data_IF_586344596395
#
_entry.id   IF_586344596395
#
_cell.length_a   1.000
_cell.length_b   1.000
_cell.length_c   1.000
_cell.angle_alpha   90.00
_cell.angle_beta   90.00
_cell.angle_gamma   90.00
#
_symmetry.space_group_name_H-M   'P 1'
#
loop_
_entity.id
_entity.type
_entity.pdbx_description
1 polymer ?
#
# COMPACT_ATOMS: atom_id res chain seq x y z
N UNK A 1 -35.86 6.55 -24.36
CA UNK A 1 -34.47 6.01 -24.53
C UNK A 1 -33.71 6.09 -23.44
N UNK A 2 -33.56 4.53 -22.52
CA UNK A 2 -32.72 4.83 -21.42
C UNK A 2 -30.89 5.26 -21.77
N UNK A 3 -30.47 5.99 -21.42
CA UNK A 3 -28.87 6.24 -21.19
C UNK A 3 -28.67 5.42 -19.95
N UNK A 4 -27.68 4.12 -20.42
CA UNK A 4 -27.57 3.59 -19.43
C UNK A 4 -26.37 4.53 -18.16
N UNK A 5 -26.23 4.04 -17.43
CA UNK A 5 -25.85 4.50 -16.14
C UNK A 5 -24.04 3.83 -16.19
N UNK A 6 -23.19 5.48 -16.24
CA UNK A 6 -22.08 5.58 -16.05
C UNK A 6 -21.96 4.37 -14.34
N UNK A 7 -21.65 3.35 -14.37
CA UNK A 7 -21.57 2.30 -13.34
C UNK A 7 -19.75 2.71 -13.00
N UNK A 8 -19.32 3.43 -12.64
CA UNK A 8 -18.21 3.50 -11.95
C UNK A 8 -17.25 2.33 -11.98
N UNK A 9 -16.52 1.29 -12.49
CA UNK A 9 -15.43 0.35 -11.71
C UNK A 9 -15.07 0.56 -10.68
N UNK A 10 -15.41 0.79 -9.49
CA UNK A 10 -15.15 1.34 -8.50
C UNK A 10 -13.31 1.21 -7.81
N UNK A 11 -12.18 1.98 -8.11
CA UNK A 11 -11.02 1.90 -7.80
C UNK A 11 -10.91 1.38 -6.31
N UNK A 12 -11.99 1.49 -5.45
CA UNK A 12 -12.43 1.17 -4.12
C UNK A 12 -12.56 -0.30 -4.13
N UNK A 13 -12.51 -0.91 -5.09
CA UNK A 13 -13.54 -2.18 -4.77
C UNK A 13 -12.90 -3.01 -3.51
N UNK A 14 -11.41 -3.08 -3.90
CA UNK A 14 -10.54 -3.71 -2.73
C UNK A 14 -9.31 -3.14 -2.09
N UNK A 15 -10.14 -2.63 -0.76
CA UNK A 15 -9.26 -1.41 -0.09
C UNK A 15 -8.94 -2.12 1.97
N UNK A 16 -7.94 -2.23 2.22
CA UNK A 16 -7.93 -2.89 3.45
C UNK A 16 -8.45 -1.45 4.42
N UNK A 17 -9.10 -1.73 5.39
CA UNK A 17 -9.43 -0.97 6.48
C UNK A 17 -8.21 -0.34 6.86
N UNK A 18 -8.28 0.79 7.47
CA UNK A 18 -7.14 1.54 9.08
C UNK A 18 -7.88 0.95 10.02
N UNK A 19 -7.02 -0.03 10.75
CA UNK A 19 -6.69 -0.14 12.14
C UNK A 19 -6.43 0.50 13.10
N UNK A 20 -4.90 0.41 13.03
CA UNK A 20 -4.14 1.23 14.06
C UNK A 20 -2.91 1.31 13.88
N UNK A 21 -2.43 2.57 13.56
CA UNK A 21 -0.99 2.91 13.47
C UNK A 21 0.29 2.28 14.23
N UNK A 22 1.20 1.79 13.70
CA UNK A 22 2.27 1.35 14.42
C UNK A 22 3.39 1.72 13.14
N UNK A 23 4.19 2.62 14.48
CA UNK A 23 6.01 2.92 13.71
C UNK A 23 6.59 1.83 14.37
N UNK A 24 6.41 0.76 15.03
CA UNK A 24 7.20 0.09 15.42
C UNK A 24 8.30 -0.89 14.77
N UNK A 25 9.35 -0.79 14.88
CA UNK A 25 10.20 -1.79 13.52
C UNK A 25 9.93 -3.38 13.23
N UNK A 26 9.12 -3.72 12.20
CA UNK A 26 8.86 -5.11 12.52
C UNK A 26 9.83 -6.01 12.38
N UNK A 27 9.60 -7.15 13.30
CA UNK A 27 10.76 -8.10 13.19
C UNK A 27 9.74 -9.29 13.29
N UNK A 28 10.79 -10.25 12.63
CA UNK A 28 10.60 -11.91 12.06
C UNK A 28 9.46 -12.53 13.33
N UNK A 29 8.75 -12.64 13.01
CA UNK A 29 7.39 -13.57 13.73
C UNK A 29 6.56 -12.71 14.66
N UNK A 30 6.77 -11.54 14.22
CA UNK A 30 5.28 -10.40 14.46
C UNK A 30 4.07 -10.74 14.00
N UNK A 31 2.94 -10.97 14.63
CA UNK A 31 1.73 -11.21 14.41
C UNK A 31 1.22 -9.82 14.29
N UNK A 32 0.51 -9.84 13.25
CA UNK A 32 -0.32 -8.63 12.54
C UNK A 32 -2.02 -9.32 12.03
N UNK A 33 -2.84 -8.29 11.63
CA UNK A 33 -4.32 -8.40 11.35
C UNK A 33 -4.25 -7.44 10.58
N UNK A 34 -5.01 -7.52 9.24
CA UNK A 34 -5.69 -6.65 8.68
C UNK A 34 -7.25 -6.97 8.41
N UNK A 35 -7.66 -5.88 7.51
CA UNK A 35 -9.37 -6.33 7.34
C UNK A 35 -9.65 -5.63 6.17
N UNK A 36 -10.21 -6.47 5.01
CA UNK A 36 -10.66 -5.91 3.84
C UNK A 36 -12.05 -4.88 4.31
N UNK A 37 -12.17 -4.26 3.58
CA UNK A 37 -13.40 -3.30 3.69
C UNK A 37 -14.32 -4.42 3.44
N UNK A 38 -15.35 -4.08 4.48
CA UNK A 38 -16.49 -4.96 4.93
C UNK A 38 -16.48 -6.75 4.60
N UNK A 39 -15.23 -6.77 5.04
CA UNK A 39 -14.51 -8.52 5.52
C UNK A 39 -13.71 -8.70 6.61
N UNK A 40 -14.20 -10.00 6.81
CA UNK A 40 -13.01 -10.29 8.19
C UNK A 40 -12.02 -9.95 8.58
N UNK A 41 -11.65 -9.87 10.16
CA UNK A 41 -10.01 -10.13 10.21
C UNK A 41 -9.24 -11.24 9.44
N UNK A 42 -8.20 -10.94 8.84
CA UNK A 42 -7.59 -11.89 7.65
C UNK A 42 -6.29 -11.26 8.89
N UNK A 43 -5.43 -12.92 9.25
CA UNK A 43 -4.25 -12.73 10.43
C UNK A 43 -3.30 -13.11 9.52
N UNK A 44 -1.91 -12.48 9.98
CA UNK A 44 -0.87 -12.74 9.03
C UNK A 44 0.54 -12.98 9.76
N UNK A 45 1.73 -13.14 9.64
CA UNK A 45 2.78 -13.12 10.42
C UNK A 45 4.19 -12.61 9.44
N UNK A 46 5.05 -11.70 9.95
CA UNK A 46 6.02 -11.35 9.47
C UNK A 46 7.11 -12.52 9.26
N UNK A 47 7.95 -13.05 8.08
CA UNK A 47 8.93 -13.94 8.13
C UNK A 47 9.78 -13.62 7.94
N UNK A 48 10.30 -12.74 7.22
CA UNK A 48 11.70 -12.14 6.94
C UNK A 48 11.00 -10.25 7.03
N UNK A 49 11.87 -9.35 7.63
CA UNK A 49 11.89 -8.28 7.66
C UNK A 49 12.92 -7.49 7.03
N UNK A 50 13.65 -8.39 5.97
CA UNK A 50 14.70 -7.85 5.57
C UNK A 50 15.19 -8.61 4.30
N UNK A 51 13.68 -8.77 3.32
CA UNK A 51 14.36 -9.42 2.16
C UNK A 51 14.59 -8.54 1.28
N UNK A 52 15.50 -9.12 0.41
CA UNK A 52 15.36 -8.57 -0.88
C UNK A 52 14.94 -8.92 -2.15
N UNK A 53 14.48 -8.27 -3.04
CA UNK A 53 13.19 -8.58 -4.51
C UNK A 53 13.61 -7.79 -5.69
N UNK A 54 14.75 -7.96 -6.34
CA UNK A 54 14.70 -7.81 -7.76
C UNK A 54 15.44 -6.38 -7.72
N UNK A 55 16.64 -6.27 -6.85
CA UNK A 55 17.10 -4.82 -6.79
C UNK A 55 16.39 -4.08 -5.51
N UNK A 56 15.13 -4.26 -4.79
CA UNK A 56 14.91 -3.82 -3.29
C UNK A 56 15.47 -4.21 -2.18
N UNK A 57 15.82 -3.95 -1.88
CA UNK A 57 16.17 -4.20 -0.34
C UNK A 57 15.25 -3.41 0.64
N UNK A 58 15.45 -4.42 2.15
CA UNK A 58 14.57 -4.17 3.68
C UNK A 58 13.09 -4.07 2.97
N UNK A 59 12.79 -5.26 2.11
CA UNK A 59 11.34 -5.65 1.88
C UNK A 59 10.95 -6.65 2.91
N UNK A 60 9.33 -6.04 3.21
CA UNK A 60 8.69 -7.38 4.24
C UNK A 60 8.23 -8.39 3.51
N UNK A 61 8.70 -9.62 3.74
CA UNK A 61 8.20 -10.95 3.31
C UNK A 61 7.32 -10.92 4.54
N UNK A 62 5.97 -11.28 4.08
CA UNK A 62 5.00 -12.10 5.09
C UNK A 62 3.84 -13.10 4.37
N UNK A 63 3.29 -13.83 5.59
CA UNK A 63 2.27 -14.71 5.29
C UNK A 63 0.95 -13.97 6.05
N UNK A 64 0.14 -14.23 4.77
CA UNK A 64 -1.34 -14.42 5.33
C UNK A 64 -2.30 -15.52 5.69
N UNK A 65 -2.65 -15.95 6.75
CA UNK A 65 -3.26 -17.73 6.75
C UNK A 65 -4.83 -17.39 6.38
N UNK A 66 -5.16 -19.25 5.99
CA UNK A 66 -6.51 -19.25 5.66
C UNK A 66 -7.67 -19.09 6.56
N UNK A 67 -7.47 -19.14 8.49
CA UNK A 67 -8.12 -19.39 9.07
C UNK A 67 -8.33 -17.35 9.48
N UNK A 68 -9.83 -16.98 8.85
CA UNK A 68 -10.60 -15.82 9.00
C UNK A 68 -11.16 -15.73 10.47
N UNK A 69 -11.73 -13.98 10.60
CA UNK A 69 -12.40 -14.28 11.71
C UNK A 69 -13.48 -12.83 11.52
N UNK A 70 -14.56 -12.64 12.42
CA UNK A 70 -15.39 -11.58 12.60
C UNK A 70 -15.29 -10.85 13.94
N UNK A 71 -14.26 -11.58 14.52
CA UNK A 71 -13.38 -10.76 15.81
C UNK A 71 -11.70 -11.00 15.72
N UNK A 72 -11.16 -9.59 16.36
CA UNK A 72 -10.19 -9.33 16.33
C UNK A 72 -9.52 -10.05 17.36
N UNK A 73 -8.99 -10.91 17.41
CA UNK A 73 -8.69 -12.44 17.93
C UNK A 73 -7.58 -13.48 17.83
N UNK A 74 -6.02 -13.45 17.95
CA UNK A 74 -5.80 -14.57 16.63
C UNK A 74 -6.10 -15.67 17.37
N UNK A 75 -6.01 -16.44 15.91
CA UNK A 75 -6.78 -17.91 16.01
C UNK A 75 -5.29 -18.76 16.39
N UNK A 76 -5.75 -19.42 17.12
CA UNK A 76 -4.81 -20.95 17.59
C UNK A 76 -4.40 -21.93 15.92
N UNK A 77 -3.49 -22.45 15.60
CA UNK A 77 -3.10 -22.96 14.82
C UNK A 77 -3.20 -22.90 13.39
N UNK A 78 -2.24 -21.12 13.25
CA UNK A 78 -2.06 -20.79 12.37
C UNK A 78 -1.25 -21.55 11.58
N UNK A 79 -0.66 -22.15 10.43
CA UNK A 79 0.51 -22.55 9.68
C UNK A 79 0.35 -22.80 7.91
N UNK A 80 2.04 -22.54 8.02
CA UNK A 80 2.40 -22.53 6.60
C UNK A 80 1.68 -22.96 5.27
N UNK A 81 1.42 -23.86 6.00
CA UNK A 81 0.57 -25.25 5.09
C UNK A 81 -0.61 -24.43 4.82
N UNK A 82 -1.26 -23.98 5.52
CA UNK A 82 -2.57 -22.96 5.03
C UNK A 82 -2.91 -21.59 5.39
N UNK A 83 -2.15 -21.36 4.08
CA UNK A 83 -2.01 -19.67 3.88
C UNK A 83 -3.47 -19.18 2.76
N UNK A 84 -4.00 -17.96 3.10
CA UNK A 84 -4.68 -17.68 2.16
C UNK A 84 -4.38 -16.84 1.14
N UNK A 85 -3.04 -16.18 1.11
CA UNK A 85 -2.57 -15.89 0.00
C UNK A 85 -1.18 -16.21 -0.31
N UNK A 86 -0.72 -16.64 -1.26
CA UNK A 86 0.63 -17.19 -1.12
C UNK A 86 1.59 -16.17 -0.72
N UNK A 87 2.85 -16.57 -0.32
CA UNK A 87 3.86 -15.54 0.34
C UNK A 87 3.87 -14.36 -0.52
N UNK A 88 4.11 -13.19 -0.03
CA UNK A 88 4.18 -11.75 -0.63
C UNK A 88 5.49 -10.67 -0.22
N UNK A 89 5.98 -9.72 -0.62
CA UNK A 89 6.10 -8.60 -0.40
C UNK A 89 5.60 -7.51 0.08
N UNK A 90 5.95 -6.69 1.05
CA UNK A 90 4.97 -5.20 1.27
C UNK A 90 6.53 -4.65 1.66
N UNK A 91 6.16 -3.35 2.46
CA UNK A 91 7.21 -2.27 2.98
C UNK A 91 6.20 -1.83 4.03
N UNK A 92 7.23 -1.22 5.17
CA UNK A 92 6.44 -1.04 6.43
C UNK A 92 5.13 -0.03 6.25
N UNK A 93 4.46 0.90 5.15
CA UNK A 93 3.85 2.16 4.76
C UNK A 93 2.59 0.99 5.43
N UNK A 94 2.35 -0.34 5.05
CA UNK A 94 1.38 -1.06 5.69
C UNK A 94 1.12 -1.16 7.35
N UNK A 95 2.18 -0.86 7.86
CA UNK A 95 1.89 -0.44 9.55
C UNK A 95 1.71 0.84 9.89
N UNK A 96 2.21 1.57 9.34
CA UNK A 96 2.48 2.95 9.27
C UNK A 96 1.52 3.63 8.94
N UNK A 97 0.67 3.63 8.12
CA UNK A 97 -0.46 4.04 7.64
C UNK A 97 -1.65 3.18 8.54
N UNK A 98 -1.60 1.95 9.36
CA UNK A 98 -2.19 1.38 9.99
C UNK A 98 -3.20 0.23 9.77
N UNK A 99 -3.09 -0.01 8.08
CA UNK A 99 -3.69 -1.36 7.62
C UNK A 99 -3.14 -2.45 8.26
N UNK A 100 -2.09 -3.02 8.47
CA UNK A 100 -1.83 -4.11 9.55
C UNK A 100 -1.44 -3.78 11.32
N UNK A 101 -2.17 -3.74 11.88
CA UNK A 101 -2.40 -3.95 13.37
C UNK A 101 -1.22 -4.86 13.85
N UNK A 102 -0.48 -4.89 14.55
CA UNK A 102 0.37 -5.53 15.56
C UNK A 102 -0.48 -6.32 16.50
N UNK A 103 -0.14 -7.60 16.48
CA UNK A 103 -1.15 -8.10 18.03
C UNK A 103 0.06 -8.84 18.68
N UNK A 104 1.55 -9.25 18.43
CA UNK A 104 1.96 -9.73 18.77
C UNK A 104 3.46 -10.08 18.32
N UNK A 105 4.07 -11.32 19.31
CA UNK A 105 5.15 -11.80 18.52
C UNK A 105 5.40 -13.27 19.04
N UNK A 106 5.88 -13.71 18.16
CA UNK A 106 6.44 -15.09 19.11
C UNK A 106 7.51 -15.80 17.59
N UNK A 107 8.56 -16.26 18.40
CA UNK A 107 9.65 -17.02 17.74
C UNK A 107 9.20 -17.60 16.41
N UNK A 108 9.93 -17.48 14.92
CA UNK A 108 9.63 -18.43 14.15
C UNK A 108 10.32 -20.00 14.50
N UNK A 109 9.43 -20.95 14.63
CA UNK A 109 10.44 -22.34 14.87
C UNK A 109 10.46 -23.05 13.26
N UNK A 110 11.04 -24.23 13.68
CA UNK A 110 10.62 -25.29 12.52
C UNK A 110 9.42 -25.69 11.93
N UNK A 111 8.88 -25.35 10.81
CA UNK A 111 7.39 -25.38 10.13
C UNK A 111 6.73 -24.36 10.13
N UNK A 112 7.63 -23.17 10.69
CA UNK A 112 6.47 -21.66 10.41
C UNK A 112 6.49 -21.04 9.33
N UNK A 113 7.72 -21.38 8.65
CA UNK A 113 8.10 -20.53 7.19
C UNK A 113 8.74 -21.95 6.11
N UNK A 114 8.39 -21.11 5.64
CA UNK A 114 9.17 -22.56 3.84
C UNK A 114 10.23 -22.29 4.23
N UNK A 115 11.16 -23.35 3.61
CA UNK A 115 12.69 -23.03 3.50
C UNK A 115 12.82 -22.23 2.64
N UNK A 116 12.74 -22.02 1.70
CA UNK A 116 12.92 -21.44 0.86
C UNK A 116 11.48 -21.06 -0.14
N UNK A 117 11.25 -19.59 -0.88
CA UNK A 117 10.22 -19.06 -0.93
C UNK A 117 10.28 -19.07 -2.31
N UNK A 118 9.54 -18.79 -3.53
CA UNK A 118 9.75 -19.14 -5.08
C UNK A 118 8.87 -17.85 -5.59
N UNK A 119 8.85 -16.86 -6.24
CA UNK A 119 7.93 -15.84 -6.93
C UNK A 119 8.55 -15.93 -8.65
N UNK A 120 7.31 -15.48 -8.93
CA UNK A 120 7.04 -15.20 -10.32
C UNK A 120 6.90 -13.58 -10.73
N UNK A 121 6.92 -13.43 -12.22
CA UNK A 121 6.95 -11.52 -12.39
C UNK A 121 5.47 -11.62 -12.68
N UNK A 122 4.70 -12.67 -13.48
CA UNK A 122 3.35 -12.81 -13.79
C UNK A 122 2.72 -13.80 -13.48
N UNK A 123 1.52 -14.06 -13.23
CA UNK A 123 0.76 -15.40 -13.32
C UNK A 123 1.03 -15.94 -14.41
N UNK A 124 1.36 -15.69 -15.38
CA UNK A 124 1.42 -16.20 -16.86
C UNK A 124 2.50 -16.15 -17.56
N UNK A 125 4.16 -16.07 -16.62
CA UNK A 125 5.44 -15.80 -16.80
C UNK A 125 5.59 -17.01 -16.05
N UNK A 126 6.02 -17.93 -16.88
CA UNK A 126 6.63 -19.54 -15.98
C UNK A 126 8.31 -19.56 -16.32
N UNK A 127 8.37 -18.71 -17.34
CA UNK A 127 9.92 -19.00 -17.75
C UNK A 127 10.96 -18.59 -16.18
N UNK A 128 10.62 -17.06 -15.64
CA UNK A 128 11.24 -17.13 -14.38
C UNK A 128 11.19 -16.71 -13.23
N UNK A 129 11.83 -17.86 -12.11
CA UNK A 129 11.17 -18.19 -10.51
C UNK A 129 12.62 -17.33 -9.99
N UNK A 130 11.93 -16.24 -8.84
CA UNK A 130 13.30 -16.18 -7.87
C UNK A 130 13.01 -16.40 -7.00
N UNK A 131 13.94 -16.54 -6.02
CA UNK A 131 13.71 -16.80 -4.33
C UNK A 131 13.57 -15.48 -3.66
N UNK A 132 13.64 -15.35 -2.40
CA UNK A 132 13.24 -14.12 -1.60
C UNK A 132 14.60 -13.51 -0.92
N UNK A 133 15.66 -13.61 -1.97
CA UNK A 133 16.97 -12.92 -2.25
C UNK A 133 17.01 -12.30 -3.51
N UNK A 134 15.67 -12.22 -4.74
CA UNK A 134 16.07 -11.66 -5.69
C UNK A 134 16.92 -13.18 -6.67
N UNK A 135 17.46 -13.81 -6.70
CA UNK A 135 18.14 -14.72 -7.31
C UNK A 135 17.44 -15.71 -8.32
N UNK A 136 17.61 -15.78 -9.38
CA UNK A 136 17.06 -16.60 -10.10
C UNK A 136 17.07 -18.68 -9.25
N UNK A 137 16.12 -19.38 -9.33
CA UNK A 137 15.56 -20.67 -8.97
C UNK A 137 14.93 -21.46 -9.56
N UNK A 138 15.16 -22.74 -9.22
CA UNK A 138 14.41 -24.01 -9.62
C UNK A 138 13.17 -23.73 -8.98
N UNK A 139 11.51 -23.66 -9.02
CA UNK A 139 10.81 -24.00 -7.71
C UNK A 139 11.13 -24.98 -7.41
N UNK A 140 10.63 -24.80 -5.69
CA UNK A 140 10.71 -26.20 -4.77
C UNK A 140 9.53 -26.38 -4.51
N UNK A 141 8.88 -27.46 -3.91
CA UNK A 141 7.60 -27.25 -2.98
C UNK A 141 7.26 -26.14 -1.83
N UNK A 142 5.81 -26.10 -2.25
CA UNK A 142 5.35 -24.95 -1.94
C UNK A 142 4.36 -23.91 -2.87
N UNK A 143 3.80 -22.92 -2.19
CA UNK A 143 3.07 -21.30 -2.75
C UNK A 143 4.15 -20.58 -3.68
N UNK A 144 3.59 -20.97 -4.82
CA UNK A 144 4.39 -19.51 -5.48
C UNK A 144 3.92 -17.99 -5.70
N UNK A 145 4.29 -17.50 -5.02
CA UNK A 145 4.26 -16.19 -4.96
C UNK A 145 4.28 -14.93 -6.46
N UNK A 146 4.15 -13.73 -6.38
CA UNK A 146 4.42 -13.00 -7.14
C UNK A 146 5.75 -11.69 -6.94
N UNK A 147 6.27 -11.45 -7.78
CA UNK A 147 7.39 -10.62 -7.31
C UNK A 147 6.04 -9.10 -7.50
N UNK A 148 7.20 -8.16 -6.76
CA UNK A 148 6.74 -7.28 -6.16
C UNK A 148 6.65 -6.81 -4.99
N UNK A 149 6.45 -5.72 -4.71
CA UNK A 149 5.89 -5.09 -3.24
C UNK A 149 4.32 -4.06 -3.39
N UNK A 150 3.76 -5.30 -2.44
CA UNK A 150 2.20 -5.60 -2.68
C UNK A 150 1.67 -4.24 -1.53
N UNK A 151 1.22 -3.01 -2.08
CA UNK A 151 0.52 -1.84 -0.96
C UNK A 151 -0.70 -2.69 -0.38
N UNK A 152 -1.80 -1.40 -0.22
CA UNK A 152 -3.00 -1.90 0.68
C UNK A 152 -3.92 -2.71 -0.15
N UNK A 153 -3.78 -1.86 -1.43
CA UNK A 153 -4.82 -2.20 -2.71
C UNK A 153 -4.24 -3.64 -3.30
N UNK A 154 -3.04 -4.20 -3.46
CA UNK A 154 -2.77 -5.25 -3.88
C UNK A 154 -3.18 -6.29 -3.25
N UNK A 155 -2.83 -6.27 -1.54
CA UNK A 155 -3.53 -7.19 -0.67
C UNK A 155 -4.46 -7.60 -0.54
N UNK A 156 -5.35 -6.32 -0.66
CA UNK A 156 -7.37 -6.69 -0.43
C UNK A 156 -6.89 -7.18 -1.64
N UNK A 157 -7.20 -6.72 -2.81
CA UNK A 157 -7.37 -7.74 -4.07
C UNK A 157 -7.36 -9.20 -3.99
N UNK A 158 -5.76 -9.34 -3.46
CA UNK A 158 -5.47 -10.95 -3.17
C UNK A 158 -6.40 -11.73 -2.31
N UNK A 159 -6.69 -11.02 -1.41
CA UNK A 159 -7.51 -11.96 0.01
C UNK A 159 -9.10 -12.09 -0.63
N UNK A 160 -9.46 -10.71 -1.28
CA UNK A 160 -10.81 -10.70 -1.73
C UNK A 160 -10.74 -11.84 -2.96
N UNK A 161 -10.08 -12.18 -3.35
CA UNK A 161 -9.85 -13.36 -4.49
C UNK A 161 -9.74 -14.72 -4.01
N UNK A 162 -9.34 -14.14 -3.00
CA UNK A 162 -9.09 -16.06 -2.27
C UNK A 162 -9.97 -16.02 -1.54
N UNK A 163 -11.16 -15.29 -1.01
CA UNK A 163 -12.25 -15.71 -0.43
C UNK A 163 -13.55 -16.04 -1.23
N UNK A 164 -13.31 -15.40 -2.11
CA UNK A 164 -14.56 -15.78 -2.80
C UNK A 164 -13.89 -17.21 -3.69
N UNK A 165 -13.16 -17.68 -4.01
CA UNK A 165 -12.51 -18.91 -4.06
C UNK A 165 -13.25 -19.99 -2.75
N UNK A 166 -13.56 -19.24 -1.72
CA UNK A 166 -14.01 -19.99 -0.84
C UNK A 166 -15.57 -19.68 -0.51
N UNK A 167 -16.09 -19.09 -0.92
CA UNK A 167 -17.49 -18.79 -1.07
C UNK A 167 -18.11 -17.46 -0.31
N UNK A 168 -17.13 -16.99 0.63
CA UNK A 168 -17.07 -15.20 1.52
C UNK A 168 -17.13 -14.63 0.15
N UNK A 169 -17.92 -13.85 -0.35
CA UNK A 169 -18.13 -12.76 -1.17
C UNK A 169 -18.17 -11.56 -0.49
N UNK A 170 -17.24 -10.75 -0.10
CA UNK A 170 -17.26 -9.20 -0.24
C UNK A 170 -18.58 -8.33 -0.89
N UNK A 171 -19.04 -7.59 -0.67
CA UNK A 171 -19.66 -6.78 -1.26
C UNK A 171 -19.39 -5.94 -0.93
N UNK A 172 -18.68 -4.62 -1.67
CA UNK A 172 -18.70 -3.52 -1.96
C UNK A 172 -19.95 -2.67 -1.35
N UNK A 173 -20.12 -2.33 -0.27
CA UNK A 173 -20.72 -1.62 0.41
C UNK A 173 -20.91 -0.25 0.08
N UNK A 174 -21.53 -0.03 -1.10
CA UNK A 174 -21.43 1.27 -2.02
C UNK A 174 -22.18 2.53 -0.80
N UNK A 175 -23.59 2.02 -0.02
CA UNK A 175 -23.81 2.93 0.43
C UNK A 175 -23.44 3.05 2.10
N UNK A 176 -22.66 2.72 2.41
CA UNK A 176 -22.02 3.19 3.50
C UNK A 176 -20.69 4.40 3.66
N UNK A 177 -20.62 4.34 2.46
CA UNK A 177 -19.92 5.53 1.78
C UNK A 177 -20.61 7.15 1.57
N UNK A 178 -21.75 7.05 2.03
CA UNK A 178 -22.55 8.12 1.98
C UNK A 178 -22.14 9.18 2.96
N UNK A 179 -21.30 9.66 3.27
CA UNK A 179 -21.02 10.58 4.39
C UNK A 179 -21.03 12.03 3.58
N UNK A 180 -20.99 12.13 2.12
CA UNK A 180 -21.10 13.27 1.71
C UNK A 180 -22.73 13.52 1.01
N UNK A 181 -23.47 12.74 1.45
CA UNK A 181 -24.84 13.43 0.98
C UNK A 181 -25.82 14.43 1.76
N UNK A 182 -25.27 15.11 2.43
CA UNK A 182 -25.36 16.08 3.49
C UNK A 182 -24.92 17.42 2.62
N UNK A 183 -24.15 17.41 1.86
CA UNK A 183 -23.87 18.86 0.52
C UNK A 183 -23.99 18.91 -0.48
N UNK A 184 -25.15 18.13 -1.07
CA UNK A 184 -25.93 18.37 -2.15
C UNK A 184 -27.39 18.80 -2.45
N UNK A 185 -27.24 19.74 -1.50
CA UNK A 185 -28.78 20.82 -1.99
C UNK A 185 -28.53 22.04 -1.96
N UNK A 186 -28.05 22.47 -3.28
CA UNK A 186 -28.17 23.98 -3.73
C UNK A 186 -27.21 23.52 -4.65
N UNK A 187 -28.20 23.94 -6.07
CA UNK A 187 -27.89 24.61 -7.52
C UNK A 187 -26.86 24.80 -8.14
N UNK A 188 -26.32 23.85 -9.24
CA UNK A 188 -26.85 24.03 -10.76
C UNK A 188 -25.94 25.65 -10.81
N UNK A 189 -24.71 25.93 -11.68
CA UNK A 189 -24.30 26.29 -12.61
C UNK A 189 -23.35 25.87 -13.42
N UNK A 190 -23.03 25.96 -14.71
CA UNK A 190 -22.26 25.56 -15.70
C UNK A 190 -20.95 25.43 -15.48
N UNK A 191 -20.15 24.76 -15.74
CA UNK A 191 -19.01 24.67 -16.80
C UNK A 191 -18.14 23.36 -16.66
N UNK A 192 -17.80 23.06 -18.24
CA UNK A 192 -16.91 22.04 -18.25
C UNK A 192 -15.69 21.84 -17.79
N UNK A 193 -15.73 20.57 -17.31
CA UNK A 193 -14.07 19.83 -17.49
C UNK A 193 -14.44 18.39 -17.04
N UNK A 194 -14.11 17.22 -17.96
CA UNK A 194 -13.91 15.77 -16.96
C UNK A 194 -12.49 15.48 -15.61
N UNK A 195 -13.33 15.73 -14.38
CA UNK A 195 -12.07 15.26 -13.85
C UNK A 195 -12.48 13.66 -13.24
N UNK A 196 -11.39 13.23 -13.75
CA UNK A 196 -11.28 11.79 -13.30
C UNK A 196 -9.69 12.14 -11.93
N UNK A 197 -9.80 10.66 -11.14
CA UNK A 197 -8.87 10.67 -10.09
C UNK A 197 -7.19 11.31 -10.45
N UNK A 198 -6.63 12.11 -10.21
CA UNK A 198 -5.27 11.85 -10.58
C UNK A 198 -4.96 11.94 -8.99
N UNK A 199 -3.00 12.11 -9.46
CA UNK A 199 -1.84 11.49 -8.39
C UNK A 199 -0.85 12.63 -9.08
N UNK A 200 -0.07 13.09 -7.51
CA UNK A 200 0.99 13.78 -7.48
C UNK A 200 1.70 12.51 -6.96
N UNK A 201 2.93 12.23 -7.28
CA UNK A 201 4.68 11.40 -7.18
C UNK A 201 5.70 12.63 -6.20
N UNK A 202 5.82 12.69 -5.31
CA UNK A 202 6.95 13.61 -4.75
C UNK A 202 7.99 12.91 -4.47
N UNK A 203 9.35 12.73 -5.43
CA UNK A 203 10.31 12.07 -6.10
C UNK A 203 11.54 13.49 -4.54
N UNK A 204 12.26 12.71 -3.85
CA UNK A 204 12.79 13.41 -2.84
C UNK A 204 14.15 12.71 -3.11
N UNK A 205 15.61 13.78 -3.49
CA UNK A 205 16.75 13.04 -3.78
C UNK A 205 17.41 13.40 -3.07
N UNK A 206 18.39 12.74 -2.74
CA UNK A 206 19.85 13.13 -2.14
C UNK A 206 20.18 12.92 -0.52
N UNK A 207 19.87 11.63 0.00
CA UNK A 207 20.20 11.28 1.60
C UNK A 207 21.58 11.08 1.54
N UNK A 208 21.91 12.44 2.14
CA UNK A 208 23.24 11.98 3.18
C UNK A 208 21.91 11.49 4.52
N UNK A 209 21.79 10.42 4.55
CA UNK A 209 21.13 9.18 5.76
C UNK A 209 20.60 10.06 6.29
N UNK A 210 18.94 9.90 6.25
CA UNK A 210 18.09 9.72 7.20
C UNK A 210 18.50 8.85 8.32
N UNK A 211 19.51 9.07 9.15
CA UNK A 211 19.96 8.52 10.14
C UNK A 211 18.85 8.75 11.21
N UNK A 212 18.65 7.66 11.86
CA UNK A 212 17.32 7.78 13.08
C UNK A 212 18.53 8.84 14.04
N UNK A 213 17.99 9.54 14.19
CA UNK A 213 18.12 10.98 15.20
C UNK A 213 18.69 12.18 14.73
N UNK A 214 18.78 12.63 13.76
CA UNK A 214 19.31 13.69 13.35
C UNK A 214 18.95 13.77 11.74
N UNK A 215 18.47 15.13 11.45
CA UNK A 215 17.18 15.50 10.34
C UNK A 215 16.14 14.57 10.40
N UNK A 216 15.09 15.30 9.92
CA UNK A 216 13.44 14.84 10.04
C UNK A 216 13.27 13.19 9.49
N UNK A 217 13.14 12.90 10.51
CA UNK A 217 12.65 11.20 10.25
C UNK A 217 10.90 10.52 9.05
N UNK A 218 11.70 9.89 7.76
CA UNK A 218 10.75 9.99 7.00
C UNK A 218 9.05 9.77 7.52
N UNK A 219 9.02 9.17 8.85
CA UNK A 219 7.05 9.32 9.28
C UNK A 219 7.30 10.48 9.47
N UNK A 220 7.99 11.43 9.84
CA UNK A 220 7.46 12.73 10.70
C UNK A 220 6.81 13.72 9.35
N UNK A 221 7.81 13.19 8.20
CA UNK A 221 7.26 13.65 6.61
C UNK A 221 5.99 13.44 6.61
N UNK A 222 5.74 12.16 6.60
CA UNK A 222 4.58 11.17 6.57
C UNK A 222 3.31 11.93 7.11
N UNK A 223 3.75 11.98 8.06
CA UNK A 223 2.67 12.76 9.34
C UNK A 223 2.37 13.94 8.90
N UNK A 224 3.66 15.29 8.55
CA UNK A 224 3.18 16.48 7.97
C UNK A 224 2.33 16.53 6.38
N UNK A 225 2.57 15.53 6.01
CA UNK A 225 2.47 15.54 4.36
C UNK A 225 0.51 14.85 4.48
N UNK A 226 0.28 14.23 5.33
CA UNK A 226 -0.90 13.59 5.66
C UNK A 226 -1.99 14.90 6.27
N UNK A 227 -1.24 15.51 7.38
CA UNK A 227 -1.95 16.95 8.05
C UNK A 227 -2.10 17.81 6.79
N UNK A 228 -1.31 18.08 6.12
CA UNK A 228 -1.52 19.01 5.25
C UNK A 228 -2.26 18.34 4.32
N UNK A 229 -2.32 17.59 3.58
CA UNK A 229 -3.77 17.29 2.80
C UNK A 229 -5.04 17.35 3.07
N UNK A 230 -4.89 16.68 4.75
CA UNK A 230 -6.42 16.77 5.63
C UNK A 230 -6.74 18.39 6.04
N UNK A 231 -6.22 18.94 5.91
CA UNK A 231 -6.24 20.52 6.53
C UNK A 231 -6.79 21.15 5.38
N UNK A 232 -6.55 20.75 4.21
CA UNK A 232 -6.81 21.41 2.72
C UNK A 232 -8.05 20.72 2.18
N UNK A 233 -8.56 19.25 2.77
CA UNK A 233 -9.29 18.85 2.20
C UNK A 233 -9.26 18.53 0.41
N UNK A 234 -7.64 18.14 0.50
CA UNK A 234 -7.43 18.19 -1.37
C UNK A 234 -7.06 16.50 -1.60
N UNK A 235 -6.81 15.29 -0.72
CA UNK A 235 -6.60 14.06 -0.75
C UNK A 235 -5.89 13.31 -0.12
N UNK A 236 -5.30 12.20 -0.61
CA UNK A 236 -4.72 11.39 1.20
C UNK A 236 -3.13 10.90 0.34
N UNK A 237 -2.54 10.29 1.31
CA UNK A 237 -1.20 9.89 1.54
C UNK A 237 -1.20 8.23 0.63
N UNK A 238 -0.81 7.58 -0.11
CA UNK A 238 -1.08 6.28 0.03
C UNK A 238 0.10 6.04 0.90
N UNK A 239 1.59 6.44 0.93
CA UNK A 239 2.60 5.88 1.06
C UNK A 239 3.78 6.74 0.59
N UNK A 240 5.22 5.69 0.90
CA UNK A 240 6.06 5.91 0.33
C UNK A 240 6.56 5.00 -0.12
N UNK A 241 7.98 4.99 -1.38
CA UNK A 241 8.75 3.98 -1.60
C UNK A 241 10.10 4.22 -1.75
N UNK A 242 10.87 3.06 -1.41
CA UNK A 242 12.53 3.53 -1.65
C UNK A 242 12.45 3.17 -3.28
N UNK A 243 13.13 3.97 -4.17
CA UNK A 243 13.51 3.73 -5.39
C UNK A 243 14.67 3.17 -5.80
N UNK A 244 14.57 2.42 -6.55
CA UNK A 244 15.70 1.38 -7.16
C UNK A 244 16.96 0.73 -7.18
N UNK A 245 17.65 2.76 -7.62
CA UNK A 245 18.83 3.03 -7.76
C UNK A 245 19.00 4.28 -7.07
N UNK A 246 18.34 5.23 -6.24
CA UNK A 246 18.67 6.52 -5.36
C UNK A 246 18.57 6.51 -4.70
N UNK A 247 19.49 7.35 -3.89
CA UNK A 247 19.81 7.92 -2.73
C UNK A 247 18.54 8.85 -2.43
N UNK A 248 17.49 8.34 -1.89
CA UNK A 248 15.93 9.27 -1.75
C UNK A 248 14.54 8.19 -1.60
N UNK A 249 13.62 9.00 -1.66
CA UNK A 249 12.51 8.48 -1.31
C UNK A 249 11.28 9.25 -2.03
N UNK A 250 10.25 8.24 -2.48
CA UNK A 250 9.13 8.76 -2.99
C UNK A 250 7.71 8.52 -2.03
N UNK A 251 6.99 9.58 -2.60
CA UNK A 251 5.85 10.23 -1.73
C UNK A 251 4.50 9.90 -2.95
N UNK A 252 3.54 8.96 -2.75
CA UNK A 252 2.59 8.88 -3.55
C UNK A 252 1.15 9.09 -3.37
N UNK A 253 0.69 10.22 -3.48
CA UNK A 253 -0.79 10.99 -3.51
C UNK A 253 -1.66 11.30 -4.43
N UNK A 254 -2.80 10.94 -3.50
CA UNK A 254 -4.35 10.83 -4.38
C UNK A 254 -5.59 11.97 -4.23
N UNK A 255 -6.13 12.01 -5.40
CA UNK A 255 -7.26 13.33 -5.05
C UNK A 255 -7.85 13.52 -6.36
N UNK A 256 -8.75 14.62 -6.39
CA UNK A 256 -9.57 14.99 -7.95
C UNK A 256 -8.68 15.45 -8.08
N UNK A 257 -7.48 16.50 -7.52
CA UNK A 257 -7.09 17.75 -8.45
C UNK A 257 -5.79 18.00 -8.50
N UNK A 258 -4.43 17.30 -9.09
CA UNK A 258 -3.19 17.06 -8.91
C UNK A 258 -2.57 18.75 -8.66
N UNK A 259 -2.91 19.45 -8.83
CA UNK A 259 -2.95 20.86 -8.57
C UNK A 259 -2.51 21.54 -7.28
N UNK A 260 -4.25 20.69 -6.97
CA UNK A 260 -4.32 21.15 -5.23
C UNK A 260 -3.75 20.66 -4.49
N UNK A 261 -3.30 19.00 -4.78
CA UNK A 261 -2.56 18.05 -4.34
C UNK A 261 -1.35 18.87 -3.90
N UNK A 262 -0.91 19.00 -4.96
CA UNK A 262 0.84 19.55 -5.08
C UNK A 262 1.15 20.88 -4.26
N UNK A 263 0.10 21.95 -4.49
CA UNK A 263 -0.24 22.76 -3.47
C UNK A 263 -0.20 22.70 -1.87
N UNK A 264 -0.97 21.94 -1.30
CA UNK A 264 -1.07 21.24 -0.22
C UNK A 264 0.10 21.04 0.52
N UNK A 265 0.76 20.80 -0.23
CA UNK A 265 2.15 20.08 0.03
C UNK A 265 3.19 20.58 0.27
N UNK A 266 3.51 21.35 -0.78
CA UNK A 266 4.44 22.16 -1.36
C UNK A 266 5.22 22.55 -0.07
N UNK A 267 4.67 23.62 0.78
CA UNK A 267 5.42 23.95 2.23
C UNK A 267 6.20 23.00 3.54
N UNK A 268 5.72 21.92 3.07
CA UNK A 268 5.91 20.80 4.25
C UNK A 268 7.33 20.28 3.36
N UNK A 269 7.19 20.19 2.00
CA UNK A 269 8.15 19.78 1.02
C UNK A 269 9.19 20.16 1.00
N UNK A 270 9.05 21.60 0.71
CA UNK A 270 10.19 23.02 1.10
C UNK A 270 10.80 23.37 2.27
N UNK A 271 9.87 22.91 3.42
CA UNK A 271 10.28 23.18 4.97
C UNK A 271 11.68 21.99 5.17
N UNK A 272 11.56 20.67 4.22
CA UNK A 272 12.44 19.43 4.72
C UNK A 272 13.33 19.50 4.59
N UNK A 273 13.38 20.29 3.30
CA UNK A 273 15.38 20.31 2.82
C UNK A 273 16.23 19.80 2.30
N UNK A 274 15.41 18.41 1.27
CA UNK A 274 16.04 17.74 0.13
C UNK A 274 16.65 18.62 -0.80
N UNK A 275 18.06 18.03 -0.65
CA UNK A 275 18.94 18.72 -1.81
C UNK A 275 18.10 19.05 -3.53
N UNK A 276 17.09 17.80 -3.99
CA UNK A 276 16.66 17.54 -5.06
C UNK A 276 15.60 17.48 -4.89
N UNK A 277 14.03 18.12 -4.82
CA UNK A 277 12.81 17.63 -5.24
C UNK A 277 11.87 17.32 -6.40
N UNK A 278 11.07 16.97 -7.33
CA UNK A 278 10.47 16.55 -8.43
C UNK A 278 9.33 16.15 -7.71
N UNK A 279 8.22 16.96 -8.99
CA UNK A 279 6.81 16.40 -8.44
C UNK A 279 6.43 16.13 -9.62
N UNK A 280 5.87 14.92 -9.61
CA UNK A 280 5.36 14.59 -10.87
C UNK A 280 3.61 14.61 -10.75
N UNK A 281 3.18 15.37 -11.62
CA UNK A 281 1.44 15.24 -11.59
C UNK A 281 1.22 14.30 -12.59
N UNK A 282 0.13 13.21 -12.39
CA UNK A 282 -0.55 12.92 -13.20
C UNK A 282 -2.09 13.18 -13.35
N UNK A 283 -2.60 13.62 -14.54
CA UNK A 283 -4.11 14.07 -14.73
C UNK A 283 -4.55 13.12 -15.10
N UNK A 284 -5.41 12.25 -14.58
CA UNK A 284 -5.81 10.46 -15.00
C UNK A 284 -5.40 9.48 -14.87
N UNK A 285 -5.95 8.49 -15.44
CA UNK A 285 -5.29 7.05 -15.57
C UNK A 285 -3.85 6.84 -16.57
N UNK A 286 -2.99 6.04 -16.06
CA UNK A 286 -1.96 5.68 -16.55
C UNK A 286 -1.86 5.84 -17.88
N UNK A 287 -0.71 6.55 -18.42
CA UNK A 287 -0.65 7.01 -19.47
C UNK A 287 -1.51 8.70 -20.28
N UNK A 288 -2.24 8.84 -19.05
CA UNK A 288 -2.84 10.83 -19.13
C UNK A 288 -1.69 11.65 -19.23
N UNK A 289 -1.94 12.95 -19.37
CA UNK A 289 -1.18 13.89 -19.47
C UNK A 289 -0.23 14.14 -17.63
N UNK A 290 1.43 14.12 -17.87
CA UNK A 290 2.08 14.17 -16.84
C UNK A 290 2.40 15.35 -16.76
N UNK A 291 3.26 16.15 -15.34
CA UNK A 291 3.49 17.64 -15.49
C UNK A 291 4.54 17.40 -14.58
N UNK A 292 6.12 17.60 -14.90
CA UNK A 292 7.00 17.51 -13.85
C UNK A 292 7.31 18.60 -13.38
N UNK A 293 7.32 19.15 -12.05
CA UNK A 293 7.18 20.50 -11.51
C UNK A 293 8.87 20.39 -10.75
N UNK A 294 9.85 20.55 -10.99
CA UNK A 294 11.12 21.23 -9.89
C UNK A 294 10.81 21.79 -8.45
N UNK A 295 10.67 21.45 -7.40
CA UNK A 295 10.53 21.72 -6.31
C UNK A 295 12.01 22.41 -5.57
N UNK A 296 12.00 23.83 -5.76
CA UNK A 296 13.16 24.55 -5.49
C UNK A 296 13.49 24.29 -3.57
N UNK A 297 14.36 23.78 -3.64
CA UNK A 297 14.73 24.39 -1.61
C UNK A 297 14.58 25.32 -1.46
N UNK A 298 14.28 25.70 0.14
CA UNK A 298 14.41 26.75 0.84
C UNK A 298 15.90 28.11 0.22
#
# INVERSE_FOLDING_TARGET
MAKRANVRPPVDMYALNILKKSRKQVQAGDYFVCQPVDGPYCFGRVVRPDAAMLGWQNCVLCYIYEPVSDVKVLPAGLSRDRLLIPPFFTDMPLWTCGHFEPLGSAPLGEGDRFPMHYFRNSPDDSEFTYNELGELAEPGPGPIGETGLWTQFGVAKRIAKSLAKRGIHLTPNLESRDLTKAAVAAETEEDDDAGGEQSVTIQCVGTRQLKKGQDGDIMELEDALEQALAAADTGWLDGHGLPFDAEGVDFFLYGPDADKLLKSVLKVVKKWGFPRVEAIKTYGPPGSKEQRVTISGP
#
